data_IF_105129973214
#
_entry.id   IF_105129973214
#
_cell.length_a   1.000
_cell.length_b   1.000
_cell.length_c   1.000
_cell.angle_alpha   90.00
_cell.angle_beta   90.00
_cell.angle_gamma   90.00
#
_symmetry.space_group_name_H-M   'P 1'
#
loop_
_entity.id
_entity.type
_entity.pdbx_description
1 polymer ?
#
# COMPACT_ATOMS: atom_id res chain seq x y z
N UNK A 1 0.72 -0.65 -0.08
CA UNK A 1 -0.05 -1.78 0.76
C UNK A 1 -1.02 -1.22 1.58
N UNK A 2 -2.28 -1.29 1.88
CA UNK A 2 -2.91 -1.05 3.41
C UNK A 2 -2.90 -2.20 4.32
N UNK A 3 -2.18 -1.63 5.58
CA UNK A 3 -2.46 -2.85 6.85
C UNK A 3 -3.37 -2.48 7.78
N UNK A 4 -4.59 -3.51 7.55
CA UNK A 4 -5.47 -3.64 8.15
C UNK A 4 -5.07 -4.96 9.30
N UNK A 5 -4.08 -5.55 9.23
CA UNK A 5 -3.42 -6.13 10.22
C UNK A 5 -1.97 -6.71 9.43
N UNK A 6 -1.22 -6.76 10.63
CA UNK A 6 0.26 -7.79 10.13
C UNK A 6 -0.04 -8.74 9.24
N UNK A 7 -0.98 -9.72 9.50
CA UNK A 7 -0.92 -10.86 9.45
C UNK A 7 -1.76 -10.95 7.99
N UNK A 8 -2.60 -10.11 7.65
CA UNK A 8 -3.14 -9.94 6.31
C UNK A 8 -1.66 -9.35 5.34
N UNK A 9 -1.08 -8.24 5.78
CA UNK A 9 -0.71 -7.80 5.09
C UNK A 9 0.64 -8.93 4.39
N UNK A 10 1.15 -9.74 5.33
CA UNK A 10 1.94 -10.74 5.04
C UNK A 10 1.51 -11.73 4.46
N UNK A 11 0.07 -12.41 4.24
CA UNK A 11 -0.44 -12.96 3.77
C UNK A 11 -0.82 -12.50 2.16
N UNK A 12 -0.97 -11.78 1.77
CA UNK A 12 -0.61 -11.07 0.17
C UNK A 12 0.79 -10.75 -0.20
N UNK A 13 1.44 -10.25 0.65
CA UNK A 13 3.21 -10.59 -0.10
C UNK A 13 3.40 -11.74 -0.29
N UNK A 14 3.06 -12.96 0.70
CA UNK A 14 3.45 -14.33 0.56
C UNK A 14 2.53 -14.61 -1.04
N UNK A 15 1.29 -14.35 -1.14
CA UNK A 15 0.18 -15.20 -2.48
C UNK A 15 1.14 -14.05 -3.42
N UNK A 16 1.61 -12.93 -3.94
CA UNK A 16 2.18 -12.42 -4.65
C UNK A 16 3.58 -12.30 -4.78
N UNK A 17 4.49 -13.34 -4.09
CA UNK A 17 5.96 -13.77 -4.09
C UNK A 17 6.48 -12.58 -3.76
N UNK A 18 6.35 -11.55 -3.06
CA UNK A 18 6.72 -10.24 -2.73
C UNK A 18 7.53 -10.91 -1.07
N UNK A 19 8.81 -10.31 -0.85
CA UNK A 19 9.48 -10.52 0.03
C UNK A 19 8.74 -9.97 1.19
N UNK A 20 8.94 -9.88 2.37
CA UNK A 20 8.28 -9.39 3.77
C UNK A 20 9.01 -8.31 4.29
N UNK A 21 10.02 -8.37 3.96
CA UNK A 21 11.24 -7.20 4.49
C UNK A 21 11.47 -6.18 3.25
N UNK A 22 10.37 -6.32 1.71
CA UNK A 22 11.01 -5.58 0.99
C UNK A 22 10.90 -3.99 1.14
N UNK A 23 12.25 -3.47 0.62
CA UNK A 23 11.82 -2.00 0.91
C UNK A 23 11.12 -1.18 -0.17
N UNK A 24 10.22 -1.73 -0.81
CA UNK A 24 9.65 -1.31 -1.82
C UNK A 24 8.07 -0.86 -1.16
N UNK A 25 7.97 -1.76 -0.23
CA UNK A 25 6.46 -1.86 0.38
C UNK A 25 6.30 -0.95 1.13
N UNK A 26 5.84 -0.18 1.36
CA UNK A 26 5.21 0.49 2.75
C UNK A 26 6.69 1.51 3.47
N UNK A 27 7.86 1.96 2.46
CA UNK A 27 8.53 2.41 2.96
C UNK A 27 8.61 3.33 4.22
N UNK A 28 7.32 4.26 4.29
CA UNK A 28 6.99 5.18 5.35
C UNK A 28 6.27 4.67 5.95
N UNK A 29 6.01 3.18 6.76
CA UNK A 29 4.90 2.81 7.48
C UNK A 29 3.83 2.83 6.63
N UNK A 30 2.48 2.37 7.43
CA UNK A 30 0.86 2.02 7.06
C UNK A 30 -0.04 2.21 8.03
N UNK A 31 -0.98 1.73 7.44
CA UNK A 31 -1.72 1.84 8.94
C UNK A 31 -1.83 1.04 10.34
N UNK A 32 -0.71 -0.02 10.15
CA UNK A 32 -0.36 -0.41 11.75
C UNK A 32 -0.04 1.16 12.35
N UNK A 33 0.84 1.89 11.86
CA UNK A 33 1.69 2.58 12.80
C UNK A 33 0.52 4.31 12.81
N UNK A 34 0.17 3.98 11.38
CA UNK A 34 -0.66 6.00 11.03
C UNK A 34 -1.91 5.93 11.43
N UNK A 35 -2.62 4.48 11.69
CA UNK A 35 -4.18 4.36 11.70
C UNK A 35 -4.93 4.27 10.74
N UNK A 36 -5.66 3.24 10.79
CA UNK A 36 -6.84 3.18 9.38
C UNK A 36 -8.51 4.22 9.41
N UNK A 37 -8.11 5.66 9.41
CA UNK A 37 -9.76 6.25 8.95
C UNK A 37 -10.61 5.75 7.25
N UNK A 38 -11.56 4.67 7.44
CA UNK A 38 -11.58 3.97 6.33
C UNK A 38 -11.78 5.13 5.32
N UNK A 39 -12.63 5.98 5.39
CA UNK A 39 -13.11 6.97 3.95
C UNK A 39 -11.77 7.77 3.57
N UNK A 40 -10.46 7.73 4.57
CA UNK A 40 -9.48 8.50 3.89
C UNK A 40 -8.41 7.82 4.02
N UNK A 41 -8.03 6.55 3.96
CA UNK A 41 -7.07 5.52 3.71
C UNK A 41 -6.88 5.29 2.12
N UNK A 42 -7.55 4.96 1.06
CA UNK A 42 -7.29 4.94 -0.13
C UNK A 42 -6.70 6.42 -0.18
N UNK A 43 -7.26 7.60 0.01
CA UNK A 43 -6.69 8.46 -0.57
C UNK A 43 -5.72 9.17 -0.24
N UNK A 44 -4.68 8.91 1.08
CA UNK A 44 -3.33 8.39 1.92
C UNK A 44 -2.51 7.72 0.92
N UNK A 45 -2.82 6.04 0.91
CA UNK A 45 -2.22 5.25 0.63
C UNK A 45 -1.61 5.70 -1.20
N UNK A 46 -2.68 6.32 -1.82
CA UNK A 46 -2.26 6.89 -3.30
C UNK A 46 -1.53 7.61 -3.57
N UNK A 47 -1.56 8.79 -2.69
CA UNK A 47 -1.17 10.05 -2.44
C UNK A 47 0.37 9.92 -1.67
N UNK A 48 0.55 8.84 -1.02
CA UNK A 48 1.65 8.97 -0.69
C UNK A 48 2.42 8.07 -1.61
N UNK A 49 1.99 7.08 -2.35
CA UNK A 49 2.82 6.58 -3.72
C UNK A 49 2.92 7.76 -4.16
N UNK A 50 2.21 8.22 -4.90
CA UNK A 50 2.68 9.80 -6.07
C UNK A 50 3.43 10.22 -5.25
N UNK A 51 3.51 10.16 -4.24
CA UNK A 51 4.51 11.64 -3.65
C UNK A 51 6.44 10.48 -3.13
N UNK A 52 6.11 9.30 -3.07
CA UNK A 52 7.13 8.75 -2.77
C UNK A 52 7.70 8.69 -4.18
N UNK A 53 7.21 7.77 -5.12
CA UNK A 53 7.26 8.19 -6.69
C UNK A 53 8.29 9.61 -7.44
N UNK A 54 7.70 10.64 -7.24
CA UNK A 54 8.54 11.86 -7.23
C UNK A 54 9.83 12.00 -6.52
N UNK A 55 9.62 11.66 -4.78
CA UNK A 55 10.72 11.58 -4.57
C UNK A 55 11.86 10.80 -4.29
N UNK A 56 11.88 9.66 -5.11
CA UNK A 56 12.43 8.53 -5.41
C UNK A 56 13.14 8.27 -6.74
N UNK A 57 12.50 9.19 -7.69
CA UNK A 57 12.60 9.43 -8.88
C UNK A 57 11.81 8.35 -9.80
N UNK A 58 11.10 7.07 -9.04
CA UNK A 58 10.67 6.34 -9.41
C UNK A 58 9.25 6.33 -10.55
N UNK A 59 9.16 5.10 -11.47
CA UNK A 59 8.32 5.33 -12.02
C UNK A 59 6.43 5.03 -12.37
N UNK A 60 6.77 3.80 -12.05
CA UNK A 60 5.69 2.89 -11.26
C UNK A 60 5.26 2.90 -9.88
N UNK A 61 3.92 2.90 -9.16
CA UNK A 61 3.77 2.51 -8.40
C UNK A 61 2.11 1.46 -8.02
N UNK A 62 2.18 1.36 -6.58
CA UNK A 62 0.62 0.43 -6.60
C UNK A 62 0.37 0.56 -5.35
N UNK A 63 -0.85 1.09 -5.59
CA UNK A 63 -2.14 1.29 -3.99
C UNK A 63 -3.19 0.27 -3.83
N UNK A 64 -2.91 -0.63 -2.90
CA UNK A 64 -3.62 -1.41 -2.69
C UNK A 64 -4.27 -1.93 -1.36
N UNK A 65 -5.18 -2.27 -1.32
CA UNK A 65 -6.44 -2.61 0.06
C UNK A 65 -7.23 -3.58 -0.38
N UNK A 66 -7.45 -4.30 0.94
CA UNK A 66 -8.81 -5.24 1.28
C UNK A 66 -10.29 -4.67 2.02
N UNK A 67 -11.12 -4.92 1.61
CA UNK A 67 -12.14 -3.87 1.85
C UNK A 67 -12.69 -5.33 2.74
N UNK A 68 -13.93 -4.61 4.43
CA UNK A 68 -14.31 -6.03 4.51
C UNK A 68 -15.38 -6.59 3.86
N UNK A 69 -15.98 -7.46 3.95
CA UNK A 69 -17.01 -8.39 3.38
C UNK A 69 -16.21 -8.93 2.51
N UNK A 70 -14.77 -9.36 2.31
CA UNK A 70 -14.61 -9.83 0.97
C UNK A 70 -13.97 -9.39 -0.36
N UNK A 71 -13.91 -7.98 -0.51
CA UNK A 71 -13.43 -7.07 -1.41
C UNK A 71 -12.26 -6.45 -1.33
N UNK A 72 -11.41 -6.73 -2.55
CA UNK A 72 -10.30 -5.51 -2.50
C UNK A 72 -10.18 -5.13 -3.97
N UNK A 73 -9.61 -3.88 -3.66
CA UNK A 73 -9.63 -2.94 -4.37
C UNK A 73 -7.52 -2.72 -5.00
N UNK A 74 -7.13 -2.42 -6.00
CA UNK A 74 -5.90 -2.00 -6.38
C UNK A 74 -6.09 -0.85 -7.67
N UNK A 75 -5.13 0.44 -7.80
CA UNK A 75 -4.66 1.27 -8.52
C UNK A 75 -3.30 1.25 -9.09
N UNK A 76 -3.05 1.28 -9.96
CA UNK A 76 -1.55 1.69 -10.45
C UNK A 76 -1.47 3.04 -11.08
N UNK A 77 0.01 3.75 -10.48
CA UNK A 77 0.10 4.94 -10.81
C UNK A 77 1.84 5.19 -11.57
N UNK A 78 1.42 6.09 -12.36
CA UNK A 78 2.69 6.41 -13.62
C UNK A 78 3.02 7.87 -13.13
N UNK A 79 4.33 7.81 -12.99
CA UNK A 79 4.54 9.44 -12.67
C UNK A 79 4.81 10.29 -13.78
N UNK A 80 4.45 11.37 -13.95
CA UNK A 80 4.77 12.20 -14.86
C UNK A 80 5.47 13.30 -14.92
#
# INVERSE_FOLDING_TARGET
LNEAFASQGIAVLRQLGIAEDAEHVNPNGGAIALGHPLGMSGARISGTAALELRERGGRYALATMCIGVGQGIAIALERV
#
